data_IF_382020623850
#
_entry.id   IF_382020623850
#
_cell.length_a   1.000
_cell.length_b   1.000
_cell.length_c   1.000
_cell.angle_alpha   90.00
_cell.angle_beta   90.00
_cell.angle_gamma   90.00
#
_symmetry.space_group_name_H-M   'P 1'
#
loop_
_entity.id
_entity.type
_entity.pdbx_description
1 polymer ?
#
# COMPACT_ATOMS: atom_id res chain seq x y z
N UNK A 1 12.95 7.99 -8.87
CA UNK A 1 13.57 6.24 -8.72
C UNK A 1 14.34 5.97 -9.76
N UNK A 2 15.32 5.37 -9.58
CA UNK A 2 16.52 4.54 -10.57
C UNK A 2 16.05 3.10 -10.50
N UNK A 3 16.33 2.84 -11.78
CA UNK A 3 16.17 1.32 -11.61
C UNK A 3 16.63 0.68 -13.02
N UNK A 4 17.65 -0.27 -12.38
CA UNK A 4 18.86 -0.38 -13.22
C UNK A 4 18.78 -1.82 -13.40
N UNK A 5 18.93 -2.19 -14.75
CA UNK A 5 18.41 -3.37 -15.30
C UNK A 5 20.14 -3.87 -16.05
N UNK A 6 21.14 -4.06 -15.47
CA UNK A 6 22.57 -4.95 -15.22
C UNK A 6 22.45 -5.61 -15.98
N UNK A 7 21.55 -6.99 -15.84
CA UNK A 7 21.85 -7.80 -16.69
C UNK A 7 21.24 -8.55 -18.20
N UNK A 8 22.04 -9.18 -18.74
CA UNK A 8 21.85 -9.50 -20.39
C UNK A 8 21.43 -11.13 -20.25
N UNK A 9 20.51 -11.26 -21.70
CA UNK A 9 20.00 -11.96 -21.99
C UNK A 9 20.10 -12.15 -23.26
N UNK A 10 20.53 -13.84 -23.58
CA UNK A 10 20.06 -13.79 -25.91
C UNK A 10 18.86 -13.00 -26.42
N UNK A 11 19.32 -13.07 -27.36
CA UNK A 11 17.35 -12.66 -28.33
C UNK A 11 17.05 -13.99 -28.48
N UNK A 12 17.77 -15.27 -27.90
CA UNK A 12 17.17 -16.12 -29.14
C UNK A 12 16.13 -17.29 -28.35
N UNK A 13 15.33 -17.20 -28.45
CA UNK A 13 13.80 -18.06 -28.11
C UNK A 13 14.27 -19.50 -27.54
N UNK A 14 13.44 -19.41 -26.37
CA UNK A 14 13.50 -20.59 -25.38
C UNK A 14 15.26 -20.45 -24.32
N UNK A 15 15.80 -19.43 -25.08
CA UNK A 15 17.78 -19.76 -23.93
C UNK A 15 17.38 -18.44 -22.97
N UNK A 16 16.97 -19.00 -21.80
CA UNK A 16 16.83 -17.50 -20.70
C UNK A 16 18.19 -17.70 -19.41
N UNK A 17 19.65 -17.56 -19.85
CA UNK A 17 20.81 -17.14 -19.85
C UNK A 17 20.72 -15.94 -19.16
N UNK A 18 20.77 -15.83 -17.80
CA UNK A 18 20.86 -14.13 -17.34
C UNK A 18 22.67 -13.95 -17.12
N UNK A 19 23.32 -13.02 -17.58
CA UNK A 19 25.04 -12.42 -17.33
C UNK A 19 24.66 -11.61 -17.09
N UNK A 20 26.41 -10.85 -17.01
CA UNK A 20 26.69 -9.87 -17.02
C UNK A 20 26.31 -9.49 -18.65
N UNK A 21 27.06 -7.94 -18.65
CA UNK A 21 27.25 -7.46 -20.34
C UNK A 21 27.95 -8.04 -21.30
N UNK A 22 29.96 -8.30 -20.48
CA UNK A 22 30.90 -8.90 -20.74
C UNK A 22 30.82 -10.13 -21.31
N UNK A 23 30.24 -10.85 -20.10
CA UNK A 23 30.16 -12.54 -20.51
C UNK A 23 29.21 -12.70 -22.02
N UNK A 24 28.00 -11.83 -21.57
CA UNK A 24 26.80 -11.90 -22.66
C UNK A 24 27.20 -11.75 -23.99
N UNK A 25 28.18 -10.27 -24.06
CA UNK A 25 28.69 -10.05 -25.65
C UNK A 25 29.69 -11.05 -25.74
N UNK A 26 30.58 -11.47 -25.26
CA UNK A 26 31.72 -12.93 -25.62
C UNK A 26 30.81 -13.76 -25.83
N UNK A 27 29.57 -14.45 -25.20
CA UNK A 27 28.83 -15.41 -26.17
C UNK A 27 28.16 -15.51 -26.99
N UNK A 28 27.69 -14.35 -27.16
CA UNK A 28 26.50 -14.18 -28.20
C UNK A 28 26.74 -12.77 -29.47
N UNK A 29 27.80 -12.12 -28.84
CA UNK A 29 27.78 -10.77 -29.50
C UNK A 29 27.04 -9.59 -29.41
N UNK A 30 26.45 -9.21 -30.67
CA UNK A 30 25.25 -8.26 -30.57
C UNK A 30 23.64 -8.74 -30.53
N UNK A 31 23.71 -10.33 -30.26
CA UNK A 31 22.54 -10.73 -30.47
C UNK A 31 22.01 -10.71 -28.63
N UNK A 32 22.15 -9.74 -28.16
CA UNK A 32 22.18 -9.73 -26.93
C UNK A 32 20.58 -8.60 -26.28
N UNK A 33 20.09 -9.13 -25.08
CA UNK A 33 19.32 -7.63 -24.91
C UNK A 33 19.25 -7.35 -23.25
N UNK A 34 18.59 -6.18 -22.62
CA UNK A 34 18.55 -6.59 -21.27
C UNK A 34 17.67 -7.31 -20.70
N UNK A 35 17.82 -8.17 -19.77
CA UNK A 35 16.78 -8.61 -19.09
C UNK A 35 15.90 -8.05 -18.20
N UNK A 36 15.06 -8.84 -18.11
CA UNK A 36 14.09 -7.83 -16.85
C UNK A 36 13.28 -7.11 -17.41
N UNK A 37 13.84 -6.64 -18.35
CA UNK A 37 12.76 -5.10 -19.06
C UNK A 37 11.48 -4.62 -19.00
N UNK A 38 10.54 -6.47 -19.06
CA UNK A 38 9.46 -6.18 -18.98
C UNK A 38 8.79 -5.84 -17.24
N UNK A 39 9.71 -6.01 -16.26
CA UNK A 39 9.82 -5.40 -15.24
C UNK A 39 9.70 -4.27 -14.82
N UNK A 40 9.97 -3.04 -15.87
CA UNK A 40 10.54 -1.69 -15.11
C UNK A 40 8.88 -0.82 -15.15
N UNK A 41 8.09 -1.44 -15.79
CA UNK A 41 6.67 -0.71 -15.41
C UNK A 41 5.99 -1.13 -13.93
N UNK A 42 5.98 -2.64 -13.60
CA UNK A 42 5.90 -2.34 -12.25
C UNK A 42 6.78 -1.91 -11.12
N UNK A 43 8.07 -2.31 -11.60
CA UNK A 43 8.98 -1.25 -10.55
C UNK A 43 8.02 -0.01 -10.21
N UNK A 44 8.11 0.75 -11.21
CA UNK A 44 7.28 2.30 -11.39
C UNK A 44 6.49 2.33 -10.53
N UNK A 45 5.54 1.37 -10.84
CA UNK A 45 3.92 1.23 -10.05
C UNK A 45 4.18 1.07 -8.65
N UNK A 46 4.34 -0.06 -8.19
CA UNK A 46 5.01 -0.91 -6.96
C UNK A 46 5.70 0.36 -6.45
N UNK A 47 6.81 1.37 -6.59
CA UNK A 47 7.35 1.93 -6.33
C UNK A 47 6.61 3.59 -5.84
N UNK A 48 6.21 3.41 -6.57
CA UNK A 48 4.99 4.72 -6.59
C UNK A 48 4.27 4.59 -5.52
N UNK A 49 3.50 3.61 -5.22
CA UNK A 49 2.30 3.04 -4.44
C UNK A 49 3.12 3.04 -3.05
N UNK A 50 4.74 2.74 -2.90
CA UNK A 50 4.92 2.51 -1.56
C UNK A 50 5.39 4.06 -1.36
N UNK A 51 5.89 4.99 -2.34
CA UNK A 51 5.99 6.35 -1.65
C UNK A 51 4.60 7.64 -1.39
N UNK A 52 3.89 7.08 -2.03
CA UNK A 52 2.65 7.21 -1.47
C UNK A 52 1.83 6.93 0.16
N UNK A 53 2.34 5.72 0.12
CA UNK A 53 2.44 5.35 1.76
C UNK A 53 2.91 5.56 2.82
N UNK A 54 4.26 5.76 2.34
CA UNK A 54 5.19 6.62 2.99
C UNK A 54 4.35 7.78 3.48
N UNK A 55 4.00 8.93 2.46
CA UNK A 55 3.77 10.27 2.20
C UNK A 55 2.74 10.50 3.33
N UNK A 56 1.82 9.47 3.67
CA UNK A 56 0.04 9.26 4.08
C UNK A 56 0.92 9.03 5.76
N UNK A 57 1.97 7.89 5.65
CA UNK A 57 2.39 7.93 7.05
C UNK A 57 3.29 9.31 7.80
N UNK A 58 3.55 10.39 7.01
CA UNK A 58 3.93 11.43 7.18
C UNK A 58 3.55 12.29 8.12
N UNK A 59 1.89 12.36 6.80
CA UNK A 59 0.89 13.24 7.12
C UNK A 59 0.68 13.01 8.40
N UNK A 60 0.06 11.64 8.48
CA UNK A 60 -0.82 10.63 9.75
C UNK A 60 0.20 11.63 11.07
N UNK A 61 1.27 11.08 11.04
CA UNK A 61 2.21 11.34 11.74
C UNK A 61 2.72 13.05 12.46
N UNK A 62 2.72 13.84 11.60
CA UNK A 62 2.29 14.99 11.60
C UNK A 62 1.15 15.33 12.70
N UNK A 63 -0.47 14.68 12.32
CA UNK A 63 -1.55 14.66 13.13
C UNK A 63 -1.58 14.13 14.71
N UNK A 64 0.10 13.39 14.82
CA UNK A 64 -0.18 12.97 16.20
C UNK A 64 -0.55 11.34 16.00
N UNK A 65 -0.70 11.04 14.88
CA UNK A 65 -1.53 9.57 14.30
C UNK A 65 -0.14 8.39 13.98
N UNK A 66 -0.01 7.59 14.80
CA UNK A 66 0.89 6.56 14.81
C UNK A 66 0.22 5.06 13.68
N UNK A 67 0.57 4.67 12.87
CA UNK A 67 0.29 3.13 12.55
C UNK A 67 1.52 2.32 13.56
N UNK A 68 0.47 1.26 14.20
CA UNK A 68 1.07 0.35 14.52
C UNK A 68 1.98 -0.63 13.34
N UNK A 69 1.14 -0.70 12.53
CA UNK A 69 2.18 -1.91 11.43
C UNK A 69 2.02 -1.75 10.38
N UNK A 70 2.43 -1.51 9.36
CA UNK A 70 2.35 -1.35 7.80
C UNK A 70 2.50 -2.55 6.96
N UNK A 71 1.86 -2.90 6.31
CA UNK A 71 1.85 -4.78 5.36
C UNK A 71 1.45 -3.85 4.12
N UNK A 72 2.63 -3.76 2.99
CA UNK A 72 2.39 -3.37 1.59
C UNK A 72 2.28 -1.76 2.06
N UNK A 73 0.46 -1.74 1.57
CA UNK A 73 -0.30 -0.29 1.16
C UNK A 73 -1.20 -0.09 2.33
N UNK A 74 -1.20 -1.59 3.08
CA UNK A 74 -2.43 -1.31 4.64
C UNK A 74 -1.53 -0.46 5.59
N UNK A 75 -2.23 0.27 6.43
CA UNK A 75 -1.60 0.70 7.60
C UNK A 75 -2.66 0.55 9.01
N UNK A 76 -2.16 -0.54 9.29
CA UNK A 76 -3.12 -0.58 10.83
C UNK A 76 -2.84 0.45 12.38
N UNK A 77 -4.17 0.76 12.80
CA UNK A 77 -4.39 1.46 14.01
C UNK A 77 -4.81 0.93 14.74
N UNK A 78 -4.55 1.21 16.48
CA UNK A 78 -5.25 1.84 17.54
C UNK A 78 -6.14 2.78 16.97
N UNK A 79 -7.61 2.72 17.29
CA UNK A 79 -8.49 4.36 17.44
C UNK A 79 -9.08 4.11 18.70
N UNK A 80 -10.33 5.71 18.87
CA UNK A 80 -10.81 5.87 19.94
C UNK A 80 -12.04 5.50 19.37
N UNK A 81 -12.44 6.54 18.21
CA UNK A 81 -13.30 6.70 17.39
C UNK A 81 -14.10 6.47 16.11
N UNK A 82 -15.19 6.24 15.62
CA UNK A 82 -15.07 5.85 14.00
C UNK A 82 -15.09 7.04 13.56
N UNK A 83 -14.65 8.31 13.94
CA UNK A 83 -14.77 9.30 13.28
C UNK A 83 -13.17 9.51 12.84
N UNK A 84 -12.25 9.46 14.09
CA UNK A 84 -10.87 8.99 13.58
C UNK A 84 -10.96 8.23 12.58
N UNK A 85 -11.06 7.03 12.36
CA UNK A 85 -10.97 6.01 11.26
C UNK A 85 -11.36 7.28 9.66
N UNK A 86 -12.15 7.73 9.74
CA UNK A 86 -12.53 8.21 9.01
C UNK A 86 -11.54 9.56 8.48
N UNK A 87 -11.01 10.29 9.83
CA UNK A 87 -10.40 11.32 9.34
C UNK A 87 -9.11 10.37 8.99
N UNK A 88 -8.35 9.44 9.18
CA UNK A 88 -7.26 9.13 8.68
C UNK A 88 -7.52 8.76 7.36
N UNK A 89 -8.75 7.79 6.40
CA UNK A 89 -8.93 7.91 5.27
C UNK A 89 -8.45 9.07 4.74
N UNK A 90 -9.39 9.73 5.29
CA UNK A 90 -9.08 11.47 4.21
C UNK A 90 -7.53 11.98 4.34
N UNK A 91 -6.75 11.71 5.11
CA UNK A 91 -5.23 12.22 5.07
C UNK A 91 -4.79 11.32 3.83
N UNK A 92 -5.09 9.94 4.18
CA UNK A 92 -4.71 8.90 3.12
C UNK A 92 -5.17 9.06 1.61
N UNK A 93 -6.42 9.50 1.03
CA UNK A 93 -7.19 9.86 0.06
C UNK A 93 -6.38 10.92 -0.61
N UNK A 94 -6.05 12.16 0.65
CA UNK A 94 -5.52 13.14 -0.10
C UNK A 94 -4.14 13.46 0.11
N UNK A 95 -3.30 12.54 0.46
CA UNK A 95 -1.72 12.39 0.96
C UNK A 95 -1.00 12.79 -0.69
N UNK A 96 -1.28 12.75 -1.66
CA UNK A 96 -0.89 13.58 -2.96
C UNK A 96 -1.95 13.49 -4.55
N UNK A 97 -1.57 14.35 -4.71
CA UNK A 97 -2.70 14.90 -5.79
C UNK A 97 -2.21 14.02 -6.99
N UNK A 98 -3.13 13.28 -7.24
CA UNK A 98 -2.86 12.28 -8.81
C UNK A 98 -4.68 12.51 -9.53
N UNK A 99 -3.95 12.43 -10.69
CA UNK A 99 -5.05 12.60 -12.17
C UNK A 99 -6.18 11.51 -11.96
N UNK A 100 -6.27 10.68 -11.10
CA UNK A 100 -7.01 9.29 -10.49
C UNK A 100 -6.78 9.45 -9.11
N UNK A 101 -8.57 9.60 -8.28
CA UNK A 101 -8.50 9.32 -7.44
C UNK A 101 -8.05 8.37 -6.09
N UNK A 102 -7.41 8.86 -5.24
CA UNK A 102 -7.03 7.21 -5.08
C UNK A 102 -8.03 7.30 -3.79
N UNK A 103 -8.68 5.48 -3.79
CA UNK A 103 -9.80 5.16 -2.56
C UNK A 103 -8.67 4.73 -1.40
N UNK A 104 -9.40 4.42 -0.26
CA UNK A 104 -8.56 3.95 0.89
C UNK A 104 -10.68 3.31 1.75
N UNK A 105 -9.87 1.97 1.52
CA UNK A 105 -11.26 0.78 1.93
C UNK A 105 -10.61 1.24 3.75
N UNK A 106 -11.61 1.08 4.60
CA UNK A 106 -11.26 1.27 5.79
C UNK A 106 -12.31 -0.10 6.71
N UNK A 107 -11.75 -0.89 7.12
CA UNK A 107 -12.40 -2.14 7.83
C UNK A 107 -12.10 -1.79 9.97
N UNK A 108 -13.15 -2.29 10.11
CA UNK A 108 -13.33 -1.80 11.63
C UNK A 108 -13.23 -3.00 12.22
N UNK A 109 -13.49 -3.18 13.54
CA UNK A 109 -13.20 -4.56 14.50
C UNK A 109 -12.82 -4.48 15.85
N UNK A 110 -12.80 -5.43 16.53
CA UNK A 110 -11.75 -6.07 17.93
C UNK A 110 -10.60 -6.65 17.73
N UNK A 111 -10.43 -6.82 16.48
CA UNK A 111 -9.06 -7.01 16.10
C UNK A 111 -9.44 -7.52 14.42
N UNK A 112 -8.30 -8.14 13.86
CA UNK A 112 -7.67 -8.45 12.84
C UNK A 112 -8.96 -9.34 11.73
N UNK A 113 -8.98 -10.26 12.92
CA UNK A 113 -10.32 -11.60 11.88
C UNK A 113 -11.43 -11.11 12.10
N UNK A 114 -12.09 -10.21 12.92
CA UNK A 114 -13.50 -9.72 12.88
C UNK A 114 -13.67 -8.47 12.20
N UNK A 115 -12.56 -7.84 11.77
CA UNK A 115 -13.01 -6.50 10.82
C UNK A 115 -13.72 -6.17 10.14
N UNK A 116 -14.49 -5.48 9.49
CA UNK A 116 -15.28 -5.05 8.57
C UNK A 116 -15.62 -3.57 7.87
N UNK A 117 -16.09 -3.81 7.00
CA UNK A 117 -16.12 -2.64 6.38
C UNK A 117 -16.59 -1.49 6.89
N UNK A 118 -15.83 -0.35 7.30
CA UNK A 118 -16.26 0.71 8.37
C UNK A 118 -17.88 1.22 7.75
N UNK A 119 -17.99 1.79 6.94
CA UNK A 119 -19.54 1.93 5.76
C UNK A 119 -20.48 1.18 6.90
N UNK A 120 -20.58 -0.02 7.20
CA UNK A 120 -21.80 -1.18 7.51
C UNK A 120 -21.32 -0.87 8.71
N UNK A 121 -20.34 -0.79 9.67
CA UNK A 121 -20.70 -0.59 10.89
C UNK A 121 -20.99 0.41 11.23
N UNK A 122 -20.75 1.71 10.69
CA UNK A 122 -20.93 2.82 11.20
C UNK A 122 -22.38 3.15 10.85
N UNK A 123 -23.34 2.66 9.95
CA UNK A 123 -24.67 2.50 9.35
C UNK A 123 -25.61 1.74 10.59
N UNK A 124 -24.53 0.61 10.69
CA UNK A 124 -25.39 -0.31 11.91
C UNK A 124 -25.41 0.26 13.04
N UNK A 125 -24.39 1.14 13.78
CA UNK A 125 -24.09 2.00 14.53
C UNK A 125 -25.00 2.71 15.02
N UNK A 126 -25.48 3.62 13.84
CA UNK A 126 -26.66 4.79 13.61
C UNK A 126 -27.86 4.15 13.88
N UNK A 127 -27.94 2.57 13.30
CA UNK A 127 -29.19 2.42 13.06
C UNK A 127 -30.17 1.63 14.38
N UNK A 128 -28.61 1.34 15.67
CA UNK A 128 -29.16 0.61 16.75
C UNK A 128 -28.79 2.00 17.72
N UNK A 129 -29.84 3.13 17.92
CA UNK A 129 -30.45 4.10 18.62
C UNK A 129 -29.78 3.60 20.21
N UNK A 130 -28.89 3.87 20.70
CA UNK A 130 -27.48 3.23 21.75
C UNK A 130 -26.74 3.25 22.15
N UNK A 131 -25.81 4.29 21.20
CA UNK A 131 -24.43 4.58 20.88
C UNK A 131 -24.17 5.57 22.01
N UNK A 132 -24.31 5.75 23.20
CA UNK A 132 -23.88 6.77 24.13
C UNK A 132 -22.04 6.45 23.99
N UNK A 133 -21.68 7.67 23.76
CA UNK A 133 -20.19 8.00 24.58
C UNK A 133 -20.03 7.63 25.52
N UNK A 134 -19.95 6.79 26.27
CA UNK A 134 -18.76 6.31 27.55
C UNK A 134 -19.09 5.05 27.88
N UNK A 135 -19.58 4.12 26.80
CA UNK A 135 -19.07 2.35 27.30
C UNK A 135 -17.88 1.84 26.85
N UNK A 136 -17.29 1.82 27.72
CA UNK A 136 -16.00 1.08 27.51
C UNK A 136 -16.75 -0.70 26.33
N UNK A 137 -17.22 -0.32 25.16
CA UNK A 137 -17.36 -1.46 24.43
C UNK A 137 -16.95 -1.73 23.52
N UNK A 138 -16.52 -2.96 23.51
CA UNK A 138 -15.93 -3.90 22.96
C UNK A 138 -14.96 -3.88 21.37
N UNK A 139 -15.10 -2.10 20.36
CA UNK A 139 -14.88 -2.09 19.43
C UNK A 139 -13.69 -0.97 19.22
N UNK A 140 -13.12 -0.57 20.66
CA UNK A 140 -12.12 -0.14 20.59
C UNK A 140 -10.78 -0.77 20.55
N UNK A 141 -10.34 -0.90 19.09
CA UNK A 141 -9.02 -1.27 19.32
C UNK A 141 -8.26 -1.33 17.42
N UNK A 142 -9.05 -1.40 16.25
CA UNK A 142 -7.91 -1.71 15.07
C UNK A 142 -8.61 -1.21 14.20
N UNK A 143 -8.08 -0.09 13.35
CA UNK A 143 -8.51 0.38 11.92
C UNK A 143 -7.43 -0.13 11.62
N UNK A 144 -7.91 -0.78 9.84
CA UNK A 144 -6.77 -1.34 9.22
C UNK A 144 -7.04 -0.46 7.72
#
# INVERSE_FOLDING_TARGET
RRCRFDKWEPMQFGTRKIMDHKTAYAEYGNAIKRAFTHKAMNRLIQGSAADMTKKAMQLLYEEGIIPHVQVHDELDFSIESPEQALKIKDIMESCVELKVPIKVDVELGPNWGEAKDAEKVIEHAESVRGWTRGSESEYTKQAI
#
